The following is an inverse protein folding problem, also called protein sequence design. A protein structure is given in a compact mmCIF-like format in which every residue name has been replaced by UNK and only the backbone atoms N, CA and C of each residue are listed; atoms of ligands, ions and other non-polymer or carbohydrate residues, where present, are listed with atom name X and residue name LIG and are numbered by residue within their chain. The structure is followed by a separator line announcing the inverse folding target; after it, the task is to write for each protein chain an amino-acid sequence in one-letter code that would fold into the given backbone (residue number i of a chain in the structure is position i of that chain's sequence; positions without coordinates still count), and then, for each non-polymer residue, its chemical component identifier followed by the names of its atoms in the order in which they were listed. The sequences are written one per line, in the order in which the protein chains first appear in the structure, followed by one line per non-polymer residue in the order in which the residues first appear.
data_IF_962514976352
#
_entry.id   IF_962514976352
#
_cell.length_a   1.000
_cell.length_b   1.000
_cell.length_c   1.000
_cell.angle_alpha   90.00
_cell.angle_beta   90.00
_cell.angle_gamma   90.00
#
_symmetry.space_group_name_H-M   'P 1'
#
loop_
_entity.id
_entity.type
_entity.pdbx_description
1 polymer ?
#
# COMPACT_ATOMS: atom_id res chain seq x y z
N UNK A 1 -14.98 -3.47 -16.47
CA UNK A 1 -14.69 -2.14 -15.93
C UNK A 1 -13.39 -2.03 -14.90
N UNK A 2 -12.79 -0.85 -14.76
CA UNK A 2 -11.45 -1.18 -13.79
C UNK A 2 -11.98 0.21 -12.76
N UNK A 3 -11.64 -0.53 -11.62
CA UNK A 3 -11.46 0.23 -10.47
C UNK A 3 -9.96 0.68 -9.63
N UNK A 4 -10.61 1.59 -8.99
CA UNK A 4 -9.36 2.74 -8.42
C UNK A 4 -9.99 2.55 -6.57
N UNK A 5 -9.46 1.50 -6.00
CA UNK A 5 -10.18 1.86 -4.42
C UNK A 5 -9.08 2.55 -3.88
N UNK A 6 -9.55 3.68 -3.33
CA UNK A 6 -9.43 4.67 -1.98
C UNK A 6 -9.15 4.01 -0.87
N UNK A 7 -10.16 3.12 -0.68
CA UNK A 7 -9.62 2.48 0.68
C UNK A 7 -8.69 1.65 1.10
N UNK A 8 -8.79 0.52 2.41
CA UNK A 8 -7.78 -0.24 2.24
C UNK A 8 -8.00 -1.59 1.87
N UNK A 9 -9.35 -1.65 1.50
CA UNK A 9 -9.82 -3.44 1.69
C UNK A 9 -8.47 -4.15 0.01
N UNK A 10 -8.52 -3.76 -0.09
CA UNK A 10 -7.44 -4.16 -1.28
C UNK A 10 -6.31 -3.72 -1.50
N UNK A 11 -5.47 -3.53 -0.06
CA UNK A 11 -3.93 -3.14 -0.31
C UNK A 11 -3.22 -4.32 -0.09
N UNK A 12 -3.50 -4.82 0.50
CA UNK A 12 -2.76 -6.47 0.55
C UNK A 12 -2.83 -7.67 -0.21
N UNK A 13 -1.87 -7.82 -0.98
CA UNK A 13 -2.45 -9.10 -1.71
C UNK A 13 -2.69 -10.72 -1.03
N UNK A 14 -1.76 -10.99 0.75
CA UNK A 14 -2.10 -11.49 1.71
C UNK A 14 -3.33 -11.38 2.44
N UNK A 15 -4.38 -12.20 2.46
CA UNK A 15 -5.61 -12.28 3.24
C UNK A 15 -5.22 -12.40 4.42
N UNK A 16 -4.40 -12.95 4.80
CA UNK A 16 -3.64 -12.58 6.32
C UNK A 16 -3.43 -12.14 6.81
N UNK A 17 -2.12 -10.99 6.00
CA UNK A 17 -1.71 -9.74 6.29
C UNK A 17 -3.29 -8.70 6.47
N UNK A 18 -4.67 -8.97 6.20
CA UNK A 18 -4.93 -8.18 6.43
C UNK A 18 -5.78 -8.10 7.46
N UNK A 19 -5.93 -9.82 7.75
CA UNK A 19 -6.77 -10.06 8.92
C UNK A 19 -5.68 -10.02 10.54
N UNK A 20 -4.28 -9.87 10.32
CA UNK A 20 -3.68 -9.22 11.34
C UNK A 20 -4.15 -7.74 11.79
N UNK A 21 -3.91 -7.23 10.37
CA UNK A 21 -4.21 -5.55 10.81
C UNK A 21 -5.29 -4.91 10.93
N UNK A 22 -6.62 -5.72 10.67
CA UNK A 22 -8.00 -5.02 10.94
C UNK A 22 -8.71 -6.12 11.94
N UNK A 23 -8.57 -7.05 12.28
CA UNK A 23 -8.77 -8.05 13.35
C UNK A 23 -10.35 -8.97 12.38
N UNK A 24 -9.96 -8.75 11.51
CA UNK A 24 -11.15 -9.40 10.43
C UNK A 24 -10.74 -10.23 9.21
N UNK A 25 -11.48 -11.44 8.89
CA UNK A 25 -11.32 -11.70 7.65
C UNK A 25 -11.59 -11.17 6.70
N UNK A 26 -10.65 -10.74 5.67
CA UNK A 26 -11.11 -10.24 4.56
C UNK A 26 -12.31 -10.94 4.06
N UNK A 27 -13.51 -10.14 3.69
CA UNK A 27 -14.67 -9.66 3.05
C UNK A 27 -14.78 -10.65 1.57
N UNK A 28 -13.82 -10.56 0.61
CA UNK A 28 -13.66 -11.06 -0.70
C UNK A 28 -12.47 -11.13 -1.01
N UNK A 29 -11.32 -12.22 -0.45
CA UNK A 29 -10.29 -12.41 -0.47
C UNK A 29 -9.80 -13.00 -2.38
N UNK A 30 -10.74 -14.38 -2.82
CA UNK A 30 -10.57 -13.83 -4.29
C UNK A 30 -10.43 -12.92 -5.17
N UNK A 31 -10.56 -11.80 -4.73
CA UNK A 31 -10.26 -10.38 -5.55
C UNK A 31 -9.07 -9.91 -5.32
N UNK A 32 -8.03 -10.37 -4.46
CA UNK A 32 -7.22 -9.79 -3.92
C UNK A 32 -6.22 -9.70 -5.16
N UNK A 33 -5.76 -10.85 -5.66
CA UNK A 33 -4.86 -10.88 -6.68
C UNK A 33 -5.45 -9.77 -8.08
N UNK A 34 -6.36 -9.31 -7.90
CA UNK A 34 -6.67 -8.24 -9.13
C UNK A 34 -7.04 -7.35 -9.06
N UNK A 35 -6.07 -6.76 -8.04
CA UNK A 35 -5.38 -5.53 -7.51
C UNK A 35 -4.21 -5.37 -7.02
N UNK A 36 -3.47 -4.36 -7.63
CA UNK A 36 -2.31 -3.83 -7.34
C UNK A 36 -2.21 -2.54 -6.60
N UNK A 37 -1.72 -2.41 -5.29
CA UNK A 37 -1.63 -1.37 -4.39
C UNK A 37 0.32 -0.69 -4.48
N UNK A 38 0.40 0.05 -5.04
CA UNK A 38 1.79 0.53 -5.29
C UNK A 38 1.39 2.41 -5.14
N UNK A 39 2.15 2.99 -4.63
CA UNK A 39 2.58 4.47 -5.56
C UNK A 39 3.16 4.85 -7.15
N UNK A 40 2.44 5.08 -8.05
CA UNK A 40 3.30 5.70 -9.57
C UNK A 40 4.80 5.64 -9.70
N UNK A 41 5.47 6.28 -8.95
CA UNK A 41 6.60 6.61 -8.66
C UNK A 41 7.60 5.39 -8.76
N UNK A 42 7.14 4.68 -8.19
CA UNK A 42 7.65 2.58 -7.71
C UNK A 42 7.26 1.91 -8.48
N UNK A 43 5.76 2.25 -9.24
CA UNK A 43 5.36 0.94 -9.97
C UNK A 43 4.82 1.85 -11.50
N UNK A 44 5.57 2.08 -12.35
CA UNK A 44 4.56 2.41 -13.58
C UNK A 44 3.41 2.11 -13.86
N UNK A 45 3.19 1.11 -14.22
CA UNK A 45 2.30 0.34 -14.74
C UNK A 45 1.94 -0.83 -14.08
N UNK A 46 0.52 -1.52 -14.16
CA UNK A 46 0.22 -2.36 -13.21
C UNK A 46 0.05 -3.52 -13.92
N UNK A 47 -0.19 -4.71 -13.74
CA UNK A 47 -0.54 -5.89 -14.64
C UNK A 47 -2.05 -6.44 -14.32
N UNK A 48 -2.29 -5.78 -13.39
CA UNK A 48 -3.88 -6.60 -12.69
C UNK A 48 -4.97 -5.54 -12.97
N UNK A 49 -6.05 -5.80 -13.55
CA UNK A 49 -7.51 -4.93 -14.05
C UNK A 49 -7.64 -3.72 -12.70
N UNK A 50 -7.47 -3.94 -11.74
CA UNK A 50 -7.60 -3.01 -11.12
C UNK A 50 -6.30 -2.63 -9.83
N UNK A 51 -6.34 -1.21 -9.41
CA UNK A 51 -5.40 -0.45 -8.30
C UNK A 51 -5.98 -0.21 -6.73
N UNK A 52 -5.49 -0.11 -6.27
CA UNK A 52 -5.80 0.17 -4.86
C UNK A 52 -4.41 0.84 -4.35
N UNK A 53 -5.02 2.30 -3.49
CA UNK A 53 -3.96 3.15 -3.37
C UNK A 53 -3.83 2.87 -1.99
N UNK A 54 -2.42 3.62 -1.82
CA UNK A 54 -1.79 2.93 -0.15
C UNK A 54 -2.00 4.58 0.23
N UNK A 55 -2.26 4.11 1.81
CA UNK A 55 -2.79 5.20 2.97
C UNK A 55 -1.75 6.70 2.34
N UNK A 56 -2.22 7.74 2.94
CA UNK A 56 -1.66 9.22 2.76
C UNK A 56 -0.36 9.01 3.38
N UNK A 57 -0.03 8.17 4.59
CA UNK A 57 1.17 8.17 5.49
C UNK A 57 1.92 7.14 4.73
N UNK A 58 1.73 5.91 4.00
CA UNK A 58 2.22 4.81 3.60
C UNK A 58 2.87 5.75 2.26
N UNK A 59 1.86 6.21 1.59
CA UNK A 59 2.57 7.19 0.12
C UNK A 59 3.64 8.36 0.76
N UNK A 60 3.74 8.77 1.65
CA UNK A 60 4.65 9.70 2.08
C UNK A 60 5.73 9.03 3.07
N UNK A 61 5.75 8.11 3.35
CA UNK A 61 6.55 7.18 3.71
C UNK A 61 7.33 6.51 2.76
N UNK A 62 6.99 5.82 1.81
CA UNK A 62 7.57 4.85 0.50
C UNK A 62 8.15 5.95 -0.27
N UNK A 63 7.52 6.94 -0.62
CA UNK A 63 8.31 8.06 -1.25
C UNK A 63 9.94 8.34 -1.11
N UNK A 64 9.66 8.51 0.71
CA UNK A 64 11.36 9.05 1.15
C UNK A 64 12.26 7.66 1.27
N UNK A 65 11.19 6.16 1.25
CA UNK A 65 12.31 5.42 2.23
C UNK A 65 12.78 4.05 1.25
N UNK A 66 12.08 4.35 -0.38
CA UNK A 66 12.35 3.08 -1.11
C UNK A 66 13.37 3.49 -2.29
N UNK A 67 13.69 4.94 -2.02
CA UNK A 67 14.60 5.02 -2.93
C UNK A 67 15.97 5.17 -2.17
N UNK A 68 16.35 4.95 -0.55
CA UNK A 68 17.08 5.19 -0.13
C UNK A 68 17.27 3.44 0.19
N UNK A 69 16.10 2.25 0.08
CA UNK A 69 16.53 1.39 -0.01
C UNK A 69 17.20 0.43 -1.12
N UNK A 70 16.64 1.41 -2.16
CA UNK A 70 17.42 1.04 -3.50
C UNK A 70 18.79 1.23 -3.64
N UNK A 71 19.28 2.36 -3.04
CA UNK A 71 20.55 2.46 -3.30
C UNK A 71 21.44 1.60 -2.75
N UNK A 72 21.09 1.26 -1.37
CA UNK A 72 21.44 0.35 -0.18
C UNK A 72 22.10 1.32 0.66
N UNK A 73 21.86 2.19 1.22
CA UNK A 73 22.53 3.00 1.90
C UNK A 73 21.82 2.75 3.38
N UNK A 74 21.60 1.69 3.94
CA UNK A 74 20.16 1.95 5.08
C UNK A 74 20.30 0.23 5.34
N UNK A 75 20.15 0.36 6.60
CA UNK A 75 20.14 -1.22 7.50
C UNK A 75 18.87 -1.68 7.35
N UNK A 76 18.02 -0.51 6.47
CA UNK A 76 16.49 -0.56 6.46
C UNK A 76 15.67 -0.45 8.12
N UNK A 77 16.46 0.01 8.93
CA UNK A 77 15.49 0.54 9.84
C UNK A 77 15.03 2.08 9.97
N UNK A 78 13.42 2.31 9.83
CA UNK A 78 13.00 3.64 9.74
C UNK A 78 12.59 3.63 11.23
N UNK A 79 12.67 5.02 11.39
CA UNK A 79 11.82 5.77 12.43
C UNK A 79 11.02 6.76 12.27
N UNK A 80 10.01 6.68 12.11
CA UNK A 80 8.37 7.62 11.21
C UNK A 80 7.79 8.54 12.65
N UNK A 81 7.91 9.78 12.76
CA UNK A 81 6.90 10.96 12.91
C UNK A 81 6.58 11.54 11.59
N UNK A 82 4.89 11.05 11.90
CA UNK A 82 4.23 12.11 10.86
C UNK A 82 3.27 12.79 11.54
N UNK A 83 2.87 13.81 11.55
CA UNK A 83 1.58 14.54 11.39
C UNK A 83 0.47 15.30 10.56
N UNK A 84 -0.57 15.04 10.51
CA UNK A 84 -1.69 15.29 9.35
C UNK A 84 -2.71 16.25 10.03
N UNK A 85 -3.07 16.83 9.17
CA UNK A 85 -4.77 17.70 9.02
C UNK A 85 -5.29 17.27 9.54
N UNK A 86 -6.57 17.96 10.25
CA UNK A 86 -8.25 16.97 10.41
C UNK A 86 -9.09 16.46 9.66
N UNK A 87 -8.97 16.25 8.07
CA UNK A 87 -9.03 15.84 7.09
C UNK A 87 -8.21 14.33 6.86
N UNK A 88 -7.25 14.14 7.78
CA UNK A 88 -6.65 12.82 7.31
C UNK A 88 -7.29 11.76 8.04
#
# INVERSE_FOLDING_TARGET
VSVVDASADFRFADPKTFEQIYGQNHPAPQHLTQFSCAVPEHLKDIETPHAAQPGCFATAMLLGIVPLVSMGETDNNFFVSAATGSTG
#
